data_IF_371254064259
#
_entry.id   IF_371254064259
#
_cell.length_a   1.000
_cell.length_b   1.000
_cell.length_c   1.000
_cell.angle_alpha   90.00
_cell.angle_beta   90.00
_cell.angle_gamma   90.00
#
_symmetry.space_group_name_H-M   'P 1'
#
loop_
_entity.id
_entity.type
_entity.pdbx_description
1 polymer ?
#
# COMPACT_ATOMS: atom_id res chain seq x y z
N UNK A 1 3.41 30.63 14.09
CA UNK A 1 2.39 29.51 14.40
C UNK A 1 2.47 28.26 13.81
N UNK A 2 3.43 27.15 14.72
CA UNK A 2 3.61 25.91 14.31
C UNK A 2 2.49 25.01 14.03
N UNK A 3 2.13 24.73 12.31
CA UNK A 3 1.34 23.79 12.31
C UNK A 3 1.77 21.91 12.69
N UNK A 4 1.19 21.80 13.47
CA UNK A 4 1.50 20.39 14.39
C UNK A 4 1.15 19.11 12.79
N UNK A 5 2.07 18.49 12.41
CA UNK A 5 1.67 17.18 11.85
C UNK A 5 1.80 16.19 12.61
N UNK A 6 1.00 16.30 13.85
CA UNK A 6 0.13 15.17 14.38
C UNK A 6 -1.02 15.06 13.84
N UNK A 7 -1.74 16.14 13.74
CA UNK A 7 -2.66 16.08 13.17
C UNK A 7 -3.47 15.44 11.75
N UNK A 8 -1.86 15.52 11.19
CA UNK A 8 -1.96 14.51 9.75
C UNK A 8 -1.51 12.78 9.71
N UNK A 9 -2.29 12.24 10.83
CA UNK A 9 -1.73 11.21 10.78
C UNK A 9 -2.81 10.42 10.38
N UNK A 10 -2.36 9.42 9.31
CA UNK A 10 -3.45 8.63 8.35
C UNK A 10 -3.85 7.60 8.81
N UNK A 11 -5.40 7.54 8.44
CA UNK A 11 -6.12 6.72 8.72
C UNK A 11 -5.88 4.73 8.00
N UNK A 12 -5.83 4.25 8.25
CA UNK A 12 -5.27 2.88 7.73
C UNK A 12 -6.49 2.02 7.56
N UNK A 13 -6.49 1.46 6.06
CA UNK A 13 -7.62 0.87 5.34
C UNK A 13 -7.25 -0.43 5.69
N UNK A 14 -8.13 -1.20 6.31
CA UNK A 14 -8.37 -2.72 6.39
C UNK A 14 -9.71 -3.25 5.41
N UNK A 15 -9.62 -4.66 5.31
CA UNK A 15 -10.78 -5.31 4.87
C UNK A 15 -11.79 -4.76 5.91
N UNK A 16 -13.41 -4.53 5.05
CA UNK A 16 -14.42 -4.44 5.97
C UNK A 16 -14.99 -5.78 7.14
N UNK A 17 -15.32 -6.39 8.11
CA UNK A 17 -15.57 -7.19 8.85
C UNK A 17 -14.49 -7.82 9.19
N UNK A 18 -13.46 -7.97 8.68
CA UNK A 18 -11.80 -8.34 9.23
C UNK A 18 -11.48 -7.73 11.15
N UNK A 19 -11.39 -9.07 11.52
CA UNK A 19 -10.79 -8.59 12.92
C UNK A 19 -9.65 -8.02 13.13
N UNK A 20 -9.40 -7.28 14.12
CA UNK A 20 -8.04 -6.30 13.60
C UNK A 20 -6.75 -7.13 14.05
N UNK A 21 -7.30 -7.98 15.41
CA UNK A 21 -6.70 -9.12 15.56
C UNK A 21 -5.72 -10.14 14.49
N UNK A 22 -6.42 -10.47 13.19
CA UNK A 22 -6.23 -11.17 12.00
C UNK A 22 -5.49 -10.40 11.05
N UNK A 23 -4.73 -9.25 11.74
CA UNK A 23 -4.76 -8.25 10.46
C UNK A 23 -3.21 -7.89 11.44
N UNK A 24 -1.85 -7.78 10.94
CA UNK A 24 -0.95 -7.99 10.73
C UNK A 24 -0.23 -6.36 9.93
N UNK A 25 0.79 -5.44 10.73
CA UNK A 25 1.43 -4.56 10.11
C UNK A 25 2.66 -5.04 9.17
N UNK A 26 2.71 -5.02 8.04
CA UNK A 26 3.66 -5.42 7.34
C UNK A 26 5.12 -4.43 7.07
N UNK A 27 4.27 -3.02 7.49
CA UNK A 27 5.52 -1.78 6.58
C UNK A 27 4.39 -0.98 7.35
N UNK A 28 5.36 0.51 7.34
CA UNK A 28 5.01 1.38 8.23
C UNK A 28 5.98 3.05 7.75
N UNK A 29 5.88 3.82 7.11
CA UNK A 29 6.82 4.74 6.78
C UNK A 29 6.16 5.91 7.99
N UNK A 30 7.10 6.51 8.23
CA UNK A 30 6.60 7.54 9.78
C UNK A 30 7.41 9.00 9.87
N UNK A 31 6.53 9.75 10.18
CA UNK A 31 6.74 10.83 9.92
C UNK A 31 7.47 11.67 11.13
N UNK A 32 8.31 12.18 11.67
CA UNK A 32 8.28 13.56 13.02
C UNK A 32 8.31 14.76 13.24
N UNK A 33 7.85 15.77 13.44
CA UNK A 33 8.00 17.10 13.36
C UNK A 33 9.25 17.78 13.35
N UNK A 34 9.87 17.04 14.54
CA UNK A 34 11.31 18.03 15.32
C UNK A 34 11.66 16.47 15.93
N UNK A 35 12.90 16.25 16.01
CA UNK A 35 13.24 15.25 17.41
C UNK A 35 13.05 15.15 18.70
N UNK A 36 12.30 14.11 19.15
CA UNK A 36 11.65 13.78 20.13
C UNK A 36 10.48 14.13 20.28
N UNK A 37 9.61 14.55 19.11
CA UNK A 37 7.92 14.44 18.92
C UNK A 37 7.65 13.27 18.79
N UNK A 38 6.42 13.50 18.90
CA UNK A 38 5.47 12.18 18.34
C UNK A 38 5.37 11.61 16.82
N UNK A 39 5.76 10.76 16.59
CA UNK A 39 5.42 10.20 15.17
C UNK A 39 4.61 10.36 14.82
N UNK A 40 3.99 10.20 13.26
CA UNK A 40 2.84 9.89 12.30
C UNK A 40 3.16 9.11 11.50
N UNK A 41 2.02 8.74 11.18
CA UNK A 41 2.01 7.23 10.31
C UNK A 41 1.78 8.28 8.93
N UNK A 42 2.25 7.69 7.67
CA UNK A 42 2.53 8.46 6.68
C UNK A 42 2.20 7.51 5.68
N UNK A 43 2.76 6.04 5.66
CA UNK A 43 2.20 5.26 4.73
C UNK A 43 1.88 3.84 5.50
N UNK A 44 0.79 3.17 5.35
CA UNK A 44 0.95 2.20 6.05
C UNK A 44 0.35 1.21 5.27
N UNK A 45 1.10 -0.07 5.24
CA UNK A 45 1.11 -1.78 4.83
C UNK A 45 0.32 -2.39 5.55
N UNK A 46 -1.38 -3.16 5.52
CA UNK A 46 -1.25 -4.42 6.27
C UNK A 46 -1.44 -5.33 5.70
N UNK A 47 -1.58 -6.54 6.19
CA UNK A 47 -2.08 -8.11 5.37
C UNK A 47 -2.51 -8.86 6.68
N UNK A 48 -2.86 -10.32 6.27
CA UNK A 48 -3.29 -10.85 6.91
C UNK A 48 -2.26 -11.64 8.07
N UNK A 49 -2.42 -12.18 9.44
CA UNK A 49 -1.44 -12.66 10.23
C UNK A 49 -1.07 -14.18 8.99
N UNK A 50 0.12 -14.63 9.43
CA UNK A 50 0.66 -15.72 8.74
C UNK A 50 -0.15 -16.51 9.42
N UNK A 51 -0.53 -17.95 9.00
CA UNK A 51 -0.98 -19.01 9.49
C UNK A 51 0.17 -19.38 10.43
N UNK A 52 -0.32 -20.27 11.58
CA UNK A 52 1.32 -20.97 12.35
C UNK A 52 1.42 -21.77 11.71
N UNK A 53 3.11 -22.02 11.91
CA UNK A 53 4.12 -22.35 11.14
C UNK A 53 4.45 -21.65 9.90
N UNK A 54 4.13 -20.74 9.10
CA UNK A 54 4.39 -20.09 8.16
C UNK A 54 6.00 -19.65 8.51
N UNK A 55 6.56 -19.71 7.30
CA UNK A 55 7.91 -19.56 7.37
C UNK A 55 7.99 -17.75 7.68
N UNK A 56 8.79 -17.23 8.50
CA UNK A 56 8.94 -15.52 8.91
C UNK A 56 8.99 -14.73 7.63
N UNK A 57 9.61 -15.51 6.78
CA UNK A 57 9.32 -14.24 5.40
C UNK A 57 8.60 -14.76 4.12
N UNK A 58 7.66 -15.71 4.32
CA UNK A 58 6.39 -15.86 3.44
C UNK A 58 5.59 -14.80 3.15
N UNK A 59 5.95 -14.30 1.82
CA UNK A 59 4.90 -13.44 1.22
C UNK A 59 3.21 -13.16 1.69
N UNK A 60 3.09 -12.12 1.97
CA UNK A 60 1.43 -11.90 2.92
C UNK A 60 0.88 -12.54 1.44
N UNK A 61 -0.46 -12.96 1.46
CA UNK A 61 -1.22 -13.44 0.44
C UNK A 61 -1.70 -12.39 -0.28
N UNK A 62 -2.21 -11.50 0.48
CA UNK A 62 -3.02 -9.84 0.03
C UNK A 62 -2.04 -9.30 1.37
N UNK A 63 -2.39 -7.26 0.60
CA UNK A 63 -1.61 -6.52 1.31
C UNK A 63 -2.30 -5.23 0.88
N UNK A 64 -2.99 -4.08 1.76
CA UNK A 64 -3.33 -2.51 1.48
C UNK A 64 -2.50 -2.20 2.02
N UNK A 65 -1.97 -1.21 1.03
CA UNK A 65 -1.04 0.04 1.70
C UNK A 65 -2.28 1.47 1.38
N UNK A 66 -2.43 2.13 2.58
CA UNK A 66 -3.39 2.97 2.81
C UNK A 66 -2.01 4.05 2.22
N UNK A 67 -1.69 5.30 1.58
CA UNK A 67 -0.45 5.71 1.25
C UNK A 67 -1.07 7.76 1.02
N UNK A 68 -0.51 8.52 2.60
CA UNK A 68 -1.35 9.45 2.36
C UNK A 68 -0.88 10.86 1.41
N UNK A 69 -1.73 11.68 1.01
CA UNK A 69 -1.70 12.70 0.13
C UNK A 69 -1.18 13.59 1.35
N UNK A 70 -0.47 14.52 1.13
CA UNK A 70 0.56 15.59 1.75
C UNK A 70 0.64 16.82 0.87
N UNK A 71 0.32 17.02 -0.67
CA UNK A 71 0.85 17.94 -1.26
C UNK A 71 2.10 17.94 -1.54
N UNK A 72 2.69 19.37 -1.62
CA UNK A 72 4.22 19.95 -1.67
C UNK A 72 4.40 20.14 -0.51
N UNK A 73 6.04 19.53 0.61
CA UNK A 73 6.16 19.46 1.97
C UNK A 73 7.88 19.63 1.56
N UNK A 74 8.79 20.40 2.41
CA UNK A 74 9.62 19.96 2.51
C UNK A 74 10.24 19.15 2.56
N UNK A 75 11.43 18.64 2.47
CA UNK A 75 11.61 17.14 2.16
C UNK A 75 12.86 16.91 3.84
N UNK A 76 13.56 16.28 4.31
CA UNK A 76 14.97 16.21 5.18
C UNK A 76 15.80 16.78 4.75
N UNK A 77 16.01 16.73 3.38
CA UNK A 77 17.13 17.19 2.83
C UNK A 77 17.22 18.60 2.41
N UNK A 78 16.34 18.88 3.08
CA UNK A 78 16.17 20.69 1.98
C UNK A 78 15.05 20.76 0.82
N UNK A 79 14.61 19.77 0.03
CA UNK A 79 13.99 19.58 -1.58
C UNK A 79 12.62 19.52 -1.00
N UNK A 80 11.84 19.13 -1.92
CA UNK A 80 10.69 18.75 -1.48
C UNK A 80 9.87 17.75 -2.26
N UNK A 81 9.16 17.02 -1.06
CA UNK A 81 8.40 15.79 -1.81
C UNK A 81 6.73 16.16 -2.16
N UNK A 82 6.85 15.65 -3.23
CA UNK A 82 5.35 15.81 -3.96
C UNK A 82 4.38 14.74 -3.94
N UNK A 83 3.18 14.98 -3.67
CA UNK A 83 2.37 13.74 -3.59
C UNK A 83 2.79 13.32 -5.36
N UNK A 84 2.40 12.05 -5.30
CA UNK A 84 3.00 10.82 -6.50
C UNK A 84 1.77 10.97 -7.14
N UNK A 85 2.13 10.74 -8.25
CA UNK A 85 0.67 10.67 -9.66
C UNK A 85 -0.03 8.89 -9.61
N UNK A 86 -1.18 8.66 -9.34
CA UNK A 86 -1.88 7.44 -9.37
C UNK A 86 -1.15 6.35 -10.84
N UNK A 87 -0.39 7.27 -11.18
CA UNK A 87 0.12 5.92 -12.04
C UNK A 87 1.49 5.75 -11.33
N UNK A 88 2.03 6.38 -10.56
CA UNK A 88 3.28 6.05 -9.85
C UNK A 88 2.53 4.99 -8.98
N UNK A 89 1.65 5.13 -7.64
CA UNK A 89 0.80 4.42 -7.26
C UNK A 89 0.41 3.16 -7.96
N UNK A 90 0.12 2.77 -9.28
CA UNK A 90 0.05 1.75 -9.82
C UNK A 90 1.45 1.72 -10.80
N UNK A 91 2.43 1.77 -10.63
CA UNK A 91 4.00 1.10 -10.65
C UNK A 91 3.99 0.33 -9.38
N UNK A 92 4.12 1.24 -8.30
CA UNK A 92 3.89 0.48 -6.71
C UNK A 92 3.71 -0.97 -6.52
N UNK A 93 2.02 -0.45 -6.72
CA UNK A 93 1.13 -1.97 -7.04
C UNK A 93 1.86 -3.35 -7.57
N UNK A 94 2.24 -2.78 -9.11
CA UNK A 94 2.81 -4.04 -10.17
C UNK A 94 4.23 -4.72 -9.49
N UNK A 95 4.81 -3.48 -9.03
CA UNK A 95 6.63 -3.64 -8.30
C UNK A 95 6.41 -4.34 -7.31
N UNK A 96 5.63 -4.32 -6.55
CA UNK A 96 5.26 -4.97 -5.08
C UNK A 96 4.81 -6.14 -5.49
N UNK A 97 3.97 -6.19 -6.35
CA UNK A 97 3.13 -7.35 -6.62
C UNK A 97 4.55 -8.85 -7.32
N UNK A 98 5.15 -8.26 -8.05
CA UNK A 98 6.25 -8.57 -8.71
C UNK A 98 7.23 -9.35 -8.24
N UNK A 99 8.00 -8.07 -6.63
CA UNK A 99 8.96 -8.52 -5.91
C UNK A 99 8.66 -9.12 -4.78
N UNK A 100 6.99 -9.81 -4.81
CA UNK A 100 6.78 -10.93 -3.63
C UNK A 100 7.16 -11.95 -4.31
N UNK A 101 7.80 -12.72 -5.74
CA UNK A 101 7.88 -13.64 -6.54
C UNK A 101 9.29 -14.16 -6.24
N UNK A 102 9.71 -13.07 -5.93
CA UNK A 102 11.64 -13.20 -5.79
C UNK A 102 11.47 -14.67 -4.51
N UNK A 103 12.17 -14.86 -4.79
CA UNK A 103 12.72 -16.72 -4.07
C UNK A 103 14.02 -16.39 -3.08
N UNK A 104 13.28 -16.59 -1.72
CA UNK A 104 14.39 -15.83 -0.19
C UNK A 104 15.75 -16.11 -0.71
N UNK A 105 15.75 -17.69 -1.07
CA UNK A 105 17.16 -18.29 -1.52
C UNK A 105 17.72 -17.76 -2.72
N UNK A 106 17.67 -17.13 -3.32
CA UNK A 106 17.68 -16.43 -5.01
C UNK A 106 19.42 -16.03 -4.05
N UNK A 107 20.41 -15.97 -5.04
CA UNK A 107 21.92 -14.94 -5.51
C UNK A 107 21.22 -13.50 -4.84
N UNK A 108 22.16 -13.00 -4.69
CA UNK A 108 22.11 -11.80 -4.53
C UNK A 108 22.09 -10.90 -6.28
N UNK A 109 22.79 -11.27 -7.27
CA UNK A 109 22.25 -10.84 -8.64
C UNK A 109 21.33 -11.06 -9.70
N UNK A 110 20.73 -12.29 -8.78
CA UNK A 110 19.17 -12.75 -9.27
C UNK A 110 18.24 -11.59 -8.89
N UNK A 111 18.86 -11.84 -7.81
CA UNK A 111 17.76 -10.41 -6.55
C UNK A 111 17.64 -9.09 -7.27
N UNK A 112 18.89 -9.02 -7.24
CA UNK A 112 19.44 -7.29 -8.29
C UNK A 112 18.49 -7.13 -9.75
N UNK A 113 18.58 -8.52 -10.14
CA UNK A 113 17.75 -8.61 -11.68
C UNK A 113 16.77 -8.57 -11.77
N UNK A 114 16.28 -9.18 -10.98
CA UNK A 114 14.44 -9.40 -10.82
C UNK A 114 14.19 -7.98 -10.21
N UNK A 115 14.35 -7.37 -9.44
CA UNK A 115 14.20 -6.16 -8.74
C UNK A 115 14.21 -5.07 -9.39
N UNK A 116 15.10 -5.45 -10.49
CA UNK A 116 15.24 -4.25 -11.84
C UNK A 116 14.18 -4.24 -12.86
N UNK A 117 14.06 -5.64 -12.78
CA UNK A 117 12.61 -5.90 -13.62
C UNK A 117 11.70 -5.94 -13.72
N UNK A 118 11.65 -6.14 -12.03
CA UNK A 118 9.92 -5.82 -11.68
C UNK A 118 9.91 -4.23 -11.54
N UNK A 119 10.61 -3.30 -11.33
CA UNK A 119 10.74 -1.90 -11.52
C UNK A 119 10.13 -1.70 -12.78
N UNK A 120 10.93 -1.98 -13.98
CA UNK A 120 10.72 -1.86 -15.57
C UNK A 120 9.42 -2.02 -15.58
N UNK A 121 8.81 -3.34 -15.37
CA UNK A 121 7.65 -3.97 -15.89
C UNK A 121 6.71 -2.98 -15.20
N UNK A 122 6.95 -2.39 -13.52
CA UNK A 122 5.94 -1.61 -13.05
C UNK A 122 5.62 -0.61 -13.87
N UNK A 123 6.70 -0.18 -14.21
CA UNK A 123 6.80 1.58 -14.96
C UNK A 123 5.95 1.23 -16.38
N UNK A 124 6.26 -0.01 -17.25
CA UNK A 124 5.49 0.02 -18.66
C UNK A 124 4.08 -0.47 -18.35
N UNK A 125 3.37 -0.97 -17.19
CA UNK A 125 1.81 -1.61 -16.94
C UNK A 125 1.27 -0.45 -16.25
N UNK A 126 2.02 0.67 -15.43
CA UNK A 126 1.69 1.57 -15.05
C UNK A 126 1.49 2.49 -16.18
N UNK A 127 2.25 3.08 -16.93
CA UNK A 127 2.15 3.73 -17.61
C UNK A 127 0.67 3.68 -18.72
N UNK A 128 -0.13 2.51 -18.75
CA UNK A 128 -1.01 2.23 -19.12
C UNK A 128 -2.62 2.29 -18.55
N UNK A 129 -2.29 2.99 -17.10
CA UNK A 129 -3.55 2.95 -16.36
C UNK A 129 -5.21 3.49 -16.84
N UNK A 130 -4.81 4.21 -17.70
CA UNK A 130 -6.03 4.96 -18.33
C UNK A 130 -6.68 3.81 -19.84
N UNK A 131 -5.88 2.72 -19.85
CA UNK A 131 -6.59 1.53 -20.85
C UNK A 131 -7.24 0.68 -20.08
N UNK A 132 -8.27 0.68 -20.45
CA UNK A 132 -9.60 -0.59 -19.61
C UNK A 132 -9.40 -1.71 -19.93
N UNK A 133 -8.67 -1.98 -20.83
CA UNK A 133 -8.25 -3.41 -21.20
C UNK A 133 -7.12 -3.95 -19.90
N UNK A 134 -5.98 -3.10 -20.19
CA UNK A 134 -4.84 -3.16 -19.28
C UNK A 134 -5.45 -3.06 -17.71
N UNK A 135 -6.35 -2.02 -17.22
CA UNK A 135 -6.88 -1.84 -16.33
C UNK A 135 -8.12 -1.70 -15.56
N UNK A 136 -8.51 -2.86 -15.97
CA UNK A 136 -9.87 -2.76 -15.73
C UNK A 136 -11.11 -2.50 -14.48
N UNK A 137 -11.67 -1.43 -14.86
CA UNK A 137 -12.48 -0.62 -13.42
C UNK A 137 -13.16 -1.43 -13.03
N UNK A 138 -13.48 -1.33 -11.13
CA UNK A 138 -14.67 -1.99 -10.55
C UNK A 138 -14.97 -0.70 -9.76
N UNK A 139 -15.83 -1.06 -8.76
CA UNK A 139 -15.88 -0.54 -7.79
C UNK A 139 -15.66 -1.25 -6.16
N UNK A 140 -14.62 -0.22 -5.43
CA UNK A 140 -14.71 -0.44 -4.34
C UNK A 140 -15.76 0.11 -3.36
N UNK A 141 -16.00 -0.95 -2.46
CA UNK A 141 -16.96 0.17 -1.15
C UNK A 141 -15.72 0.55 0.15
N UNK A 142 -15.83 1.95 0.92
CA UNK A 142 -15.16 2.07 1.98
C UNK A 142 -16.32 2.89 2.74
N UNK A 143 -16.78 1.98 4.23
CA UNK A 143 -17.60 2.55 5.40
C UNK A 143 -18.86 2.99 4.57
N UNK A 144 -19.48 1.80 3.42
CA UNK A 144 -20.76 2.23 2.62
C UNK A 144 -20.65 3.15 1.51
N UNK A 145 -19.54 3.89 1.24
CA UNK A 145 -19.34 5.07 -0.19
C UNK A 145 -18.12 4.17 -0.92
N UNK A 146 -18.82 4.17 -2.22
CA UNK A 146 -17.88 3.81 -3.50
C UNK A 146 -17.03 4.30 -3.92
N UNK A 147 -15.96 4.24 -4.38
CA UNK A 147 -14.74 4.48 -5.19
C UNK A 147 -14.38 3.34 -6.27
N UNK A 148 -13.58 4.34 -7.25
CA UNK A 148 -13.30 3.56 -8.49
C UNK A 148 -11.89 3.09 -7.98
N UNK A 149 -11.70 1.69 -8.80
CA UNK A 149 -10.87 0.77 -8.16
C UNK A 149 -10.30 -0.09 -10.04
N UNK A 150 -9.16 0.56 -10.22
CA UNK A 150 -8.28 0.50 -11.29
C UNK A 150 -7.61 -1.27 -10.63
N UNK A 151 -8.20 -2.32 -11.36
CA UNK A 151 -7.44 -3.23 -11.68
C UNK A 151 -6.66 -4.20 -12.05
N UNK A 152 -5.38 -4.59 -12.12
CA UNK A 152 -4.52 -5.57 -12.80
C UNK A 152 -4.56 -6.65 -12.35
N UNK A 153 -4.71 -7.91 -13.55
CA UNK A 153 -4.44 -9.02 -13.37
C UNK A 153 -3.42 -9.84 -14.16
N UNK A 154 -2.73 -10.90 -13.24
CA UNK A 154 -2.06 -11.62 -13.79
C UNK A 154 -1.79 -13.04 -13.77
N UNK A 155 -1.30 -13.84 -14.11
CA UNK A 155 -0.72 -15.07 -13.89
C UNK A 155 -0.54 -15.18 -12.25
N UNK A 156 0.69 -14.48 -11.92
CA UNK A 156 1.68 -14.21 -10.63
C UNK A 156 0.51 -13.47 -9.69
N UNK A 157 -0.45 -12.79 -9.86
CA UNK A 157 -1.53 -12.05 -9.32
C UNK A 157 -2.45 -10.74 -9.38
N UNK A 158 -2.68 -9.91 -8.68
CA UNK A 158 -3.28 -8.75 -8.71
C UNK A 158 -2.12 -7.60 -8.31
N UNK A 159 -2.57 -6.68 -8.80
CA UNK A 159 -2.74 -5.57 -8.61
C UNK A 159 -3.58 -4.26 -8.80
N UNK A 160 -3.97 -3.59 -7.45
CA UNK A 160 -5.26 -2.54 -7.18
C UNK A 160 -4.89 -1.46 -7.13
N UNK A 161 -5.49 0.09 -7.80
CA UNK A 161 -5.02 1.27 -7.03
C UNK A 161 -6.19 2.16 -6.49
N UNK A 162 -6.29 2.95 -6.10
CA UNK A 162 -7.66 3.69 -6.21
C UNK A 162 -7.19 4.93 -5.29
N UNK A 163 -7.98 6.40 -5.76
CA UNK A 163 -7.76 7.24 -5.18
C UNK A 163 -9.22 7.88 -4.07
N UNK A 164 -8.89 7.93 -3.37
CA UNK A 164 -10.30 8.43 -1.87
C UNK A 164 -10.20 9.26 -1.83
N UNK A 165 -9.76 10.45 -2.47
CA UNK A 165 -9.41 11.97 -2.25
C UNK A 165 -8.30 11.97 -1.25
N UNK A 166 -8.94 11.75 -0.05
CA UNK A 166 -7.76 11.92 0.83
C UNK A 166 -5.89 11.01 1.64
N UNK A 167 -6.38 10.21 0.45
CA UNK A 167 -5.33 8.98 0.46
C UNK A 167 -5.67 8.32 -0.63
N UNK A 168 -4.96 7.37 -1.09
CA UNK A 168 -4.60 6.61 -1.99
C UNK A 168 -4.48 5.36 -1.61
N UNK A 169 -4.69 4.10 -2.46
CA UNK A 169 -4.69 2.50 -1.77
C UNK A 169 -4.22 2.04 -2.88
N UNK A 170 -2.96 0.98 -2.15
CA UNK A 170 -2.53 -0.12 -3.20
C UNK A 170 -3.02 -1.46 -2.46
N UNK A 171 -3.75 -1.70 -3.82
CA UNK A 171 -3.54 -3.53 -2.77
C UNK A 171 -3.02 -4.59 -4.17
N UNK A 172 -2.45 -5.54 -3.37
CA UNK A 172 -1.99 -6.19 -4.38
C UNK A 172 -1.78 -7.54 -3.73
N UNK A 173 -1.68 -9.04 -4.08
CA UNK A 173 -1.51 -10.36 -3.68
C UNK A 173 -1.64 -11.41 -5.14
N UNK A 174 -2.23 -12.69 -4.36
CA UNK A 174 -1.70 -13.60 -5.68
C UNK A 174 -3.25 -13.98 -6.08
N UNK A 175 -4.67 -13.29 -5.27
CA UNK A 175 -5.97 -13.33 -5.54
C UNK A 175 -6.55 -12.40 -5.22
N UNK A 176 -7.55 -11.88 -5.93
CA UNK A 176 -8.11 -10.89 -5.63
C UNK A 176 -9.15 -10.97 -4.57
N UNK A 177 -10.13 -10.46 -3.37
CA UNK A 177 -10.94 -10.92 -2.97
C UNK A 177 -12.41 -11.13 -3.40
N UNK A 178 -13.17 -11.65 -3.26
CA UNK A 178 -14.83 -12.06 -4.09
C UNK A 178 -15.37 -10.57 -3.90
N UNK A 179 -15.13 -9.75 -3.02
CA UNK A 179 -15.66 -8.34 -2.84
C UNK A 179 -14.62 -7.21 -2.11
N UNK A 180 -14.83 -5.96 -2.83
CA UNK A 180 -13.35 -5.11 -2.61
C UNK A 180 -14.73 -4.53 -1.33
N UNK A 181 -14.74 -4.48 0.10
CA UNK A 181 -15.35 -3.63 1.13
C UNK A 181 -13.93 -3.07 2.03
N UNK A 182 -14.10 -2.41 2.35
CA UNK A 182 -13.06 -1.95 3.68
C UNK A 182 -13.76 -0.91 4.64
N UNK A 183 -13.01 -0.42 5.01
CA UNK A 183 -13.39 0.01 6.69
C UNK A 183 -11.76 1.16 6.81
N UNK A 184 -11.97 2.42 6.97
CA UNK A 184 -10.82 3.38 7.40
C UNK A 184 -10.76 3.30 8.66
N UNK A 185 -9.70 2.76 9.47
CA UNK A 185 -9.69 2.98 10.85
C UNK A 185 -8.99 4.12 11.37
N UNK A 186 -9.33 4.69 11.85
CA UNK A 186 -9.23 5.73 12.84
C UNK A 186 -7.51 5.04 13.43
N UNK A 187 -6.35 6.42 12.84
CA UNK A 187 -5.43 5.96 13.36
C UNK A 187 -4.75 5.43 14.62
N UNK A 188 -5.29 6.20 15.30
CA UNK A 188 -5.25 6.14 16.91
C UNK A 188 -5.43 4.51 17.13
N UNK A 189 -6.99 4.30 17.21
CA UNK A 189 -7.44 2.30 16.68
C UNK A 189 -6.24 2.09 16.49
N UNK A 190 -5.57 2.11 14.88
CA UNK A 190 -4.79 0.95 13.91
C UNK A 190 -4.08 0.79 14.73
N UNK A 191 -3.21 1.90 15.36
CA UNK A 191 -1.63 1.52 16.13
C UNK A 191 -2.06 1.01 17.45
N UNK A 192 -3.42 0.57 18.00
CA UNK A 192 -3.35 -0.03 19.29
C UNK A 192 -3.95 -1.35 19.10
N UNK A 193 -4.23 -1.63 17.63
CA UNK A 193 -4.59 -3.03 17.01
C UNK A 193 -3.52 -3.84 16.08
N UNK A 194 -2.08 -2.93 15.75
CA UNK A 194 -1.49 -3.71 14.44
C UNK A 194 0.13 -3.37 15.95
N UNK A 195 0.33 -2.92 16.35
CA UNK A 195 1.19 -2.29 17.08
C UNK A 195 1.99 -3.77 17.89
N UNK A 196 1.32 -4.85 17.65
CA UNK A 196 1.60 -6.01 18.58
C UNK A 196 2.78 -6.76 17.84
#
# INVERSE_FOLDING_TARGET
MTISLAGLDMPVLVPAGVPPRSLSLLAAARGTAAPGAPSWWEDVSVGPVPPPGTPPDAPPAWSVRTIARRGCRPDADGGWTVDGSLRGVAETAVTSMLLKLIPHAASAEDTLRWTQQAGVTGRTVAARLDDVRSWPRTTMDVDGHPFLLWLHQRAEGFAGVADLGACRVVLHGRRPPPAWRFTLLPAATARSALST
#
